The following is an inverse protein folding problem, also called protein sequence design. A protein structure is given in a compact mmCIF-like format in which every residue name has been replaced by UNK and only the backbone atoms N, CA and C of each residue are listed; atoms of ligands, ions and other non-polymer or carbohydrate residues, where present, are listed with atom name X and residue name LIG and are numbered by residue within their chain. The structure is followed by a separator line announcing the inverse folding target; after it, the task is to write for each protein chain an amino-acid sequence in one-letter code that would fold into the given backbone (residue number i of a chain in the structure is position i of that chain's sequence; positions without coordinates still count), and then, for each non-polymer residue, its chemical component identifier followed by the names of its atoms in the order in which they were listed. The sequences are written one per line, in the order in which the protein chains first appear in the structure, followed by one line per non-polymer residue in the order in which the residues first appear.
data_IF_231514595782
#
_entry.id   IF_231514595782
#
_cell.length_a   1.000
_cell.length_b   1.000
_cell.length_c   1.000
_cell.angle_alpha   90.00
_cell.angle_beta   90.00
_cell.angle_gamma   90.00
#
_symmetry.space_group_name_H-M   'P 1'
#
loop_
_entity.id
_entity.type
_entity.pdbx_description
1 polymer ?
#
# COMPACT_ATOMS: atom_id res chain seq x y z
N UNK A 1 -4.22 4.66 -5.20
CA UNK A 1 -3.98 6.01 -6.01
C UNK A 1 -4.45 7.28 -4.98
N UNK A 2 -3.07 8.06 -5.83
CA UNK A 2 -3.17 9.40 -4.89
C UNK A 2 -3.90 10.15 -5.55
N UNK A 3 -4.36 11.02 -4.96
CA UNK A 3 -5.12 12.50 -5.84
C UNK A 3 -5.11 13.87 -4.40
N UNK A 4 -4.45 14.97 -4.55
CA UNK A 4 -4.14 16.53 -3.84
C UNK A 4 -5.13 16.77 -3.31
N UNK A 5 -5.70 16.93 -2.17
CA UNK A 5 -6.52 17.57 -1.37
C UNK A 5 -7.39 18.62 -1.39
N UNK A 6 -6.51 19.53 -2.74
CA UNK A 6 -7.39 20.53 -3.21
C UNK A 6 -8.17 19.76 -4.48
N UNK A 7 -7.66 19.35 -4.56
CA UNK A 7 -8.21 18.50 -6.39
C UNK A 7 -9.84 18.07 -6.31
N UNK A 8 -11.20 19.06 -5.63
CA UNK A 8 -11.75 18.13 -5.64
C UNK A 8 -12.79 17.23 -6.43
N UNK A 9 -12.04 18.08 -7.75
CA UNK A 9 -12.59 17.33 -9.09
C UNK A 9 -11.81 16.06 -9.20
N UNK A 10 -10.77 15.94 -9.19
CA UNK A 10 -10.06 14.43 -9.11
C UNK A 10 -10.22 13.58 -8.14
N UNK A 11 -11.05 13.95 -6.72
CA UNK A 11 -11.27 13.10 -6.12
C UNK A 11 -13.01 12.69 -6.06
N UNK A 12 -13.69 13.27 -6.94
CA UNK A 12 -14.62 12.80 -7.09
C UNK A 12 -14.88 11.59 -8.11
N UNK A 13 -13.88 11.35 -8.87
CA UNK A 13 -13.16 10.36 -10.23
C UNK A 13 -13.15 9.53 -9.15
N UNK A 14 -11.99 9.56 -8.11
CA UNK A 14 -11.33 8.38 -7.58
C UNK A 14 -12.03 7.05 -7.97
N UNK A 15 -13.18 7.01 -6.88
CA UNK A 15 -13.83 5.58 -7.08
C UNK A 15 -14.11 4.99 -8.69
N UNK A 16 -14.11 5.73 -9.50
CA UNK A 16 -14.35 5.06 -10.75
C UNK A 16 -13.04 4.65 -11.98
N UNK A 17 -11.68 4.76 -10.93
CA UNK A 17 -10.77 4.17 -11.69
C UNK A 17 -10.37 2.88 -11.05
N UNK A 18 -10.75 2.37 -10.23
CA UNK A 18 -10.60 1.09 -10.01
C UNK A 18 -9.33 0.50 -9.36
N UNK A 19 -8.98 1.77 -8.10
CA UNK A 19 -7.72 1.52 -7.18
C UNK A 19 -8.09 1.13 -6.06
N UNK A 20 -8.09 0.35 -5.71
CA UNK A 20 -7.98 -0.15 -4.44
C UNK A 20 -8.32 0.21 -3.29
N UNK A 21 -7.05 1.22 -2.99
CA UNK A 21 -7.17 2.29 -1.91
C UNK A 21 -7.01 3.62 -2.20
N UNK A 22 -7.56 4.79 -1.73
CA UNK A 22 -7.62 5.89 -2.10
C UNK A 22 -7.05 6.71 -1.13
N UNK A 23 -5.85 7.50 -1.88
CA UNK A 23 -4.79 8.59 -1.03
C UNK A 23 -5.88 9.58 -1.25
N UNK A 24 -6.48 10.26 -0.15
CA UNK A 24 -6.46 12.11 -0.11
C UNK A 24 -5.07 12.99 0.38
N UNK A 25 -4.35 13.39 0.07
CA UNK A 25 -2.99 13.91 0.14
C UNK A 25 -3.14 15.58 0.74
N UNK A 26 -2.85 15.56 1.90
CA UNK A 26 -2.56 17.05 2.31
C UNK A 26 -0.69 17.65 2.40
N UNK A 27 -0.21 16.54 2.16
CA UNK A 27 1.65 16.57 2.07
C UNK A 27 2.27 17.61 0.64
N UNK A 28 3.22 16.76 0.02
CA UNK A 28 4.01 17.38 -1.27
C UNK A 28 3.07 18.27 -2.31
N UNK A 29 1.97 17.25 -2.54
CA UNK A 29 0.90 18.53 -3.65
C UNK A 29 0.55 19.10 -3.15
N UNK A 30 0.34 19.64 -2.22
CA UNK A 30 -0.80 20.89 -1.45
C UNK A 30 0.40 21.98 -1.19
N UNK A 31 0.40 23.59 -1.50
CA UNK A 31 1.19 24.16 -1.42
C UNK A 31 0.96 24.61 0.49
N UNK A 32 1.81 25.44 1.20
CA UNK A 32 2.03 25.34 2.24
C UNK A 32 0.66 26.46 2.59
N UNK A 33 0.50 27.80 1.90
CA UNK A 33 -0.76 28.22 1.83
C UNK A 33 -2.17 27.55 1.40
N UNK A 34 -2.66 26.65 1.25
CA UNK A 34 -3.31 25.65 1.15
C UNK A 34 -3.69 24.24 1.69
N UNK A 35 -2.87 24.08 2.63
CA UNK A 35 -2.78 23.11 3.84
C UNK A 35 -4.40 23.09 4.34
N UNK A 36 -4.53 24.41 4.92
CA UNK A 36 -6.09 24.64 5.63
C UNK A 36 -7.27 24.47 4.61
N UNK A 37 -7.51 24.64 3.25
CA UNK A 37 -8.04 24.16 2.49
C UNK A 37 -8.36 22.78 2.12
N UNK A 38 -7.15 22.05 2.60
CA UNK A 38 -7.00 20.86 1.95
C UNK A 38 -7.78 20.10 3.38
N UNK A 39 -7.63 20.43 4.52
CA UNK A 39 -8.18 19.94 5.63
C UNK A 39 -9.83 19.65 5.03
N UNK A 40 -9.96 20.98 5.07
CA UNK A 40 -11.22 20.81 4.79
C UNK A 40 -11.82 20.64 3.96
N UNK A 41 -11.08 20.45 2.38
CA UNK A 41 -11.95 18.98 1.28
C UNK A 41 -11.60 18.06 1.75
N UNK A 42 -10.68 17.06 2.60
CA UNK A 42 -10.36 15.88 3.21
C UNK A 42 -11.93 16.07 4.25
N UNK A 43 -12.10 16.21 4.80
CA UNK A 43 -13.15 16.40 6.03
C UNK A 43 -14.63 16.27 5.16
N UNK A 44 -14.80 17.26 4.09
CA UNK A 44 -15.98 17.08 3.29
C UNK A 44 -15.83 16.02 2.36
N UNK A 45 -15.00 15.41 1.92
CA UNK A 45 -14.63 14.09 0.80
C UNK A 45 -14.90 13.21 1.08
N UNK A 46 -13.60 12.55 2.27
CA UNK A 46 -13.56 11.26 2.63
C UNK A 46 -14.70 10.60 2.95
N UNK A 47 -15.47 11.08 3.80
CA UNK A 47 -16.78 10.17 4.46
C UNK A 47 -17.90 9.68 3.43
N UNK A 48 -17.86 11.03 2.50
CA UNK A 48 -18.26 10.74 1.16
C UNK A 48 -18.30 9.07 0.30
N UNK A 49 -16.38 9.49 0.52
CA UNK A 49 -15.99 8.33 -0.23
C UNK A 49 -15.99 7.12 0.54
N UNK A 50 -15.49 7.11 1.48
CA UNK A 50 -16.04 5.67 2.53
C UNK A 50 -17.82 5.34 2.88
N UNK A 51 -18.48 6.00 2.50
CA UNK A 51 -19.79 5.79 2.24
C UNK A 51 -20.40 4.83 1.14
N UNK A 52 -19.59 5.59 0.04
CA UNK A 52 -19.52 4.93 -1.38
C UNK A 52 -19.21 3.86 -1.34
N UNK A 53 -18.57 3.05 -0.74
CA UNK A 53 -17.68 1.66 -0.40
C UNK A 53 -16.17 1.93 -0.84
N UNK A 54 -15.52 2.94 -0.60
CA UNK A 54 -14.15 2.87 -1.23
C UNK A 54 -13.38 3.25 0.52
N UNK A 55 -12.37 2.64 -0.38
CA UNK A 55 -11.02 2.38 0.98
C UNK A 55 -10.54 3.53 0.83
N UNK A 56 -10.42 4.59 2.27
CA UNK A 56 -10.20 5.55 1.89
C UNK A 56 -8.96 5.73 3.20
N UNK A 57 -7.65 6.36 2.60
CA UNK A 57 -6.58 7.18 3.64
C UNK A 57 -6.09 8.23 3.42
N UNK A 58 -6.13 8.72 4.45
CA UNK A 58 -5.60 10.66 3.96
C UNK A 58 -3.85 10.24 4.73
N UNK A 59 -3.58 11.18 3.60
CA UNK A 59 -1.33 11.67 3.97
C UNK A 59 -1.83 12.72 4.58
N UNK A 60 -1.19 13.01 6.19
CA UNK A 60 -1.09 14.04 6.34
C UNK A 60 0.39 14.46 6.14
N UNK A 61 1.25 15.93 6.91
CA UNK A 61 2.12 15.97 6.47
C UNK A 61 3.03 15.52 7.50
N UNK A 62 4.48 15.60 7.65
CA UNK A 62 5.11 14.94 8.30
C UNK A 62 4.93 15.26 10.11
N UNK A 63 5.04 14.29 10.83
CA UNK A 63 5.35 14.71 12.23
C UNK A 63 5.92 15.75 12.66
N UNK A 64 7.24 16.24 12.16
CA UNK A 64 8.13 16.76 12.18
C UNK A 64 7.62 18.84 11.86
N UNK A 65 6.56 18.30 10.67
CA UNK A 65 6.01 20.05 10.55
C UNK A 65 5.14 20.62 11.22
N UNK A 66 4.95 21.60 11.13
CA UNK A 66 3.76 22.60 11.74
C UNK A 66 2.53 22.93 11.73
N UNK A 67 2.35 21.84 10.41
CA UNK A 67 0.88 21.38 10.00
C UNK A 67 0.02 20.12 10.36
N UNK A 68 1.23 19.45 11.28
CA UNK A 68 0.90 17.99 11.60
C UNK A 68 -0.15 17.86 12.61
N UNK A 69 -0.35 18.68 13.57
CA UNK A 69 -0.71 18.31 14.61
C UNK A 69 -2.54 19.16 14.20
N UNK A 70 -2.48 20.16 13.32
CA UNK A 70 -3.45 20.62 13.10
C UNK A 70 -4.36 19.75 11.72
N UNK A 71 -3.69 18.93 10.99
CA UNK A 71 -3.84 17.88 10.23
C UNK A 71 -4.64 16.93 11.00
N UNK A 72 -4.09 16.30 12.27
CA UNK A 72 -4.55 15.41 12.94
C UNK A 72 -6.08 15.77 13.77
N UNK A 73 -5.99 16.87 14.31
CA UNK A 73 -7.12 17.36 15.00
C UNK A 73 -8.23 18.35 14.35
N UNK A 74 -7.89 18.64 13.12
CA UNK A 74 -8.83 19.60 11.77
C UNK A 74 -9.47 18.99 10.61
N UNK A 75 -8.28 18.08 10.51
CA UNK A 75 -8.10 17.17 9.01
C UNK A 75 -8.39 15.67 8.94
N UNK A 76 -9.13 15.17 10.02
CA UNK A 76 -8.77 13.68 9.92
C UNK A 76 -10.60 13.08 10.41
N UNK A 77 -10.85 12.81 9.81
CA UNK A 77 -12.31 11.93 9.64
C UNK A 77 -12.28 10.57 10.35
N UNK A 78 -13.51 10.81 11.56
CA UNK A 78 -12.98 9.10 12.30
C UNK A 78 -13.21 7.85 10.88
N UNK A 79 -13.80 7.92 10.00
CA UNK A 79 -14.10 6.76 9.27
C UNK A 79 -13.08 6.41 8.23
N UNK A 80 -12.14 7.09 8.06
CA UNK A 80 -11.31 6.32 7.33
C UNK A 80 -10.30 5.49 7.48
N UNK A 81 -9.96 4.40 6.82
CA UNK A 81 -8.95 3.20 6.92
C UNK A 81 -8.16 3.55 7.59
N UNK A 82 -7.28 4.44 7.63
CA UNK A 82 -6.03 4.70 8.14
C UNK A 82 -5.36 6.30 7.95
N UNK A 83 -4.74 6.77 8.58
CA UNK A 83 -3.35 7.91 8.34
C UNK A 83 -2.15 7.67 7.85
N UNK A 84 -1.93 7.98 6.60
CA UNK A 84 -0.85 8.12 6.06
C UNK A 84 0.10 8.92 6.64
N UNK A 85 1.05 8.73 7.61
CA UNK A 85 1.84 9.31 8.00
C UNK A 85 3.69 9.50 6.74
N UNK A 86 3.82 10.38 6.37
CA UNK A 86 5.67 10.47 5.46
C UNK A 86 6.49 10.75 6.74
N UNK A 87 7.31 10.44 5.96
CA UNK A 87 9.02 10.55 6.40
C UNK A 87 9.04 10.08 7.85
N UNK A 88 8.87 8.73 8.60
CA UNK A 88 9.06 8.41 9.45
C UNK A 88 10.20 7.48 9.77
N UNK A 89 11.13 8.10 10.54
CA UNK A 89 12.17 7.69 10.54
C UNK A 89 12.75 7.23 11.44
N UNK A 90 12.25 7.15 13.22
CA UNK A 90 12.07 6.46 14.36
C UNK A 90 11.05 6.29 14.79
N UNK A 91 11.10 5.20 15.70
CA UNK A 91 9.86 4.74 16.55
C UNK A 91 9.43 5.97 17.30
N UNK A 92 10.10 6.71 18.07
CA UNK A 92 9.20 8.16 18.36
C UNK A 92 8.43 8.74 17.56
N UNK A 93 8.91 8.56 16.24
CA UNK A 93 7.81 9.34 15.36
C UNK A 93 6.46 8.73 15.29
N UNK A 94 6.31 7.55 15.64
CA UNK A 94 5.40 6.73 15.69
C UNK A 94 4.63 6.98 16.97
N UNK A 95 5.41 7.06 17.92
CA UNK A 95 4.82 7.26 19.29
C UNK A 95 4.07 8.68 19.18
N UNK A 96 4.95 9.67 19.25
CA UNK A 96 3.97 10.93 18.87
C UNK A 96 3.01 10.92 18.19
N UNK A 97 3.02 10.24 16.89
CA UNK A 97 1.56 10.49 16.08
C UNK A 97 0.61 9.27 16.74
N UNK A 98 0.90 8.18 17.44
CA UNK A 98 -0.39 7.32 17.85
C UNK A 98 -0.52 8.42 19.25
N UNK A 99 0.00 9.06 20.12
CA UNK A 99 -0.01 10.04 21.28
C UNK A 99 -1.36 11.09 20.74
N UNK A 100 -1.17 11.67 19.33
CA UNK A 100 -1.83 12.88 18.81
C UNK A 100 -3.30 12.25 18.30
N UNK A 101 -3.08 10.84 17.89
CA UNK A 101 -3.99 10.60 17.54
C UNK A 101 -5.25 9.85 18.99
N UNK A 102 -5.07 9.47 19.60
CA UNK A 102 -5.54 9.22 21.03
C UNK A 102 -5.96 10.59 21.74
N UNK A 103 -5.17 11.85 21.07
CA UNK A 103 -5.73 12.88 22.37
C UNK A 103 -7.13 13.46 21.36
N UNK A 104 -7.53 12.81 20.33
CA UNK A 104 -8.18 13.32 19.21
C UNK A 104 -9.54 12.02 19.52
N UNK A 105 -9.32 10.83 20.25
CA UNK A 105 -10.33 10.01 19.86
C UNK A 105 -10.39 8.75 18.68
N UNK A 106 -8.99 8.83 18.11
CA UNK A 106 -8.83 7.80 17.01
C UNK A 106 -7.92 6.91 17.47
N UNK A 107 -7.53 6.39 18.78
CA UNK A 107 -7.05 5.37 19.18
C UNK A 107 -7.18 4.06 18.77
N UNK A 108 -7.48 3.67 17.86
CA UNK A 108 -7.93 2.39 16.67
C UNK A 108 -7.83 2.33 15.43
N UNK A 109 -7.62 3.70 15.13
CA UNK A 109 -7.19 4.05 13.48
C UNK A 109 -5.14 3.67 13.45
N UNK A 110 -4.61 2.96 12.57
CA UNK A 110 -3.68 2.55 11.99
C UNK A 110 -2.99 3.53 11.27
N UNK A 111 -1.93 3.55 11.36
CA UNK A 111 -1.23 4.18 10.40
C UNK A 111 -0.12 3.76 9.59
N UNK A 112 -0.66 4.10 8.40
CA UNK A 112 0.44 3.38 7.01
C UNK A 112 1.44 4.85 6.68
N UNK A 113 2.86 3.41 7.01
CA UNK A 113 4.40 4.71 7.39
C UNK A 113 4.77 4.98 5.78
N UNK A 114 4.76 5.93 5.60
CA UNK A 114 6.17 6.10 4.42
C UNK A 114 7.45 6.14 5.28
N UNK A 115 8.09 5.52 4.61
CA UNK A 115 9.65 5.05 4.38
C UNK A 115 10.26 5.70 2.94
N UNK A 116 10.75 6.79 3.53
CA UNK A 116 11.33 7.56 1.96
C UNK A 116 12.30 8.57 2.67
N UNK A 117 13.25 8.17 3.63
CA UNK A 117 13.93 8.76 4.34
C UNK A 117 15.07 7.30 4.51
N UNK A 118 16.54 8.32 4.28
CA UNK A 118 17.59 7.54 4.77
C UNK A 118 17.71 6.92 6.13
N UNK A 119 17.40 7.14 7.13
CA UNK A 119 17.16 7.30 8.04
C UNK A 119 15.90 6.20 8.45
N UNK A 120 14.85 6.68 7.79
CA UNK A 120 13.66 5.48 7.81
C UNK A 120 14.00 4.02 6.78
N UNK A 121 14.72 3.90 6.08
CA UNK A 121 15.43 3.10 5.45
C UNK A 121 16.39 1.76 6.31
N UNK A 122 16.89 2.65 7.21
CA UNK A 122 18.03 1.95 8.23
C UNK A 122 17.38 1.48 9.10
N UNK A 123 16.04 2.05 9.68
CA UNK A 123 15.61 1.31 10.98
C UNK A 123 14.39 0.97 10.38
N UNK A 124 13.77 0.65 8.88
CA UNK A 124 12.92 0.27 8.57
C UNK A 124 12.10 -0.99 9.49
N UNK A 125 12.99 -1.89 10.00
CA UNK A 125 12.29 -2.92 10.72
C UNK A 125 12.17 -2.95 12.49
N UNK A 126 12.42 -1.64 13.08
CA UNK A 126 12.36 -0.56 14.32
C UNK A 126 10.64 -0.19 14.16
N UNK A 127 10.96 0.76 12.73
CA UNK A 127 9.85 1.15 12.37
C UNK A 127 8.47 0.59 11.86
N UNK A 128 8.65 -0.58 11.33
CA UNK A 128 7.44 -1.57 10.64
C UNK A 128 7.07 -2.30 11.97
N UNK A 129 7.98 -2.75 12.45
CA UNK A 129 6.90 -3.90 13.95
C UNK A 129 6.32 -2.79 14.91
N UNK A 130 6.38 -1.47 14.95
CA UNK A 130 5.14 -1.18 15.60
C UNK A 130 3.73 -0.86 15.68
N UNK A 131 3.18 -1.35 16.91
CA UNK A 131 1.92 -2.12 17.14
C UNK A 131 0.67 -1.09 16.03
N UNK A 132 1.04 0.32 16.29
CA UNK A 132 0.08 1.13 14.91
C UNK A 132 0.13 1.20 13.75
N UNK A 133 1.29 0.53 13.48
CA UNK A 133 1.86 0.37 11.69
C UNK A 133 1.04 -1.23 10.91
N UNK A 134 -0.16 -0.54 10.15
CA UNK A 134 -0.97 -1.35 9.62
C UNK A 134 -0.43 -1.70 8.29
N UNK A 135 -0.04 -0.43 7.30
CA UNK A 135 0.74 -0.97 6.08
C UNK A 135 1.86 0.20 6.06
N UNK A 136 2.63 -0.07 4.85
CA UNK A 136 3.43 1.35 4.76
C UNK A 136 4.16 1.00 3.40
N UNK A 137 4.37 2.07 2.54
CA UNK A 137 5.02 2.41 1.35
C UNK A 137 6.77 2.83 1.63
N UNK A 138 6.88 2.41 0.18
CA UNK A 138 8.79 3.27 -0.06
C UNK A 138 8.47 4.14 -0.89
N UNK A 139 9.04 5.45 -0.33
CA UNK A 139 8.81 6.86 -1.32
C UNK A 139 10.45 6.79 -1.86
N UNK A 140 10.41 6.87 -2.94
CA UNK A 140 11.70 6.99 -3.68
C UNK A 140 12.24 8.04 -4.06
N UNK A 141 11.57 9.35 -4.26
CA UNK A 141 11.58 10.03 -4.68
C UNK A 141 12.14 11.44 -3.41
N UNK A 142 11.81 11.40 -2.14
CA UNK A 142 12.05 11.40 -1.13
C UNK A 142 13.42 10.96 -0.46
N UNK A 143 13.54 9.62 -0.59
CA UNK A 143 14.58 8.96 -0.35
C UNK A 143 15.59 9.35 -0.89
N UNK A 144 15.87 9.55 -2.62
CA UNK A 144 17.34 9.87 -3.27
C UNK A 144 17.06 11.37 -2.99
N UNK A 145 15.86 12.13 -2.45
CA UNK A 145 16.58 13.46 -2.38
C UNK A 145 17.40 13.65 -0.94
N UNK A 146 17.11 13.02 -0.12
CA UNK A 146 17.77 12.61 1.38
C UNK A 146 19.30 12.33 1.12
N UNK A 147 19.22 11.25 0.57
CA UNK A 147 20.46 10.77 -0.03
C UNK A 147 21.42 11.70 -0.53
N UNK A 148 20.86 12.73 -1.30
CA UNK A 148 21.57 13.49 -2.39
C UNK A 148 21.97 13.03 -3.59
N UNK A 149 21.79 11.78 -3.96
CA UNK A 149 21.52 10.95 -5.16
C UNK A 149 20.64 11.39 -6.20
N UNK A 150 20.93 11.20 -7.08
CA UNK A 150 19.69 11.28 -8.32
C UNK A 150 18.92 9.70 -9.00
N UNK A 151 17.69 10.40 -9.11
CA UNK A 151 16.70 9.23 -9.97
C UNK A 151 17.18 8.86 -10.83
N UNK A 152 17.37 7.72 -11.43
CA UNK A 152 17.32 6.91 -12.74
C UNK A 152 16.30 5.91 -13.13
N UNK A 153 16.11 5.63 -14.51
CA UNK A 153 15.02 4.81 -15.36
C UNK A 153 15.41 3.02 -14.44
N UNK A 154 16.85 3.13 -14.52
CA UNK A 154 17.34 1.60 -13.89
C UNK A 154 17.24 1.22 -12.30
N UNK A 155 16.40 2.54 -11.86
CA UNK A 155 16.23 2.17 -9.60
C UNK A 155 17.71 1.37 -9.26
N UNK A 156 18.80 1.81 -9.90
CA UNK A 156 19.70 0.63 -9.28
C UNK A 156 20.20 1.57 -8.04
N UNK A 157 20.32 2.87 -8.12
CA UNK A 157 19.99 4.25 -6.58
C UNK A 157 19.32 3.41 -5.26
N UNK A 158 18.16 3.01 -5.53
CA UNK A 158 17.08 2.60 -5.05
C UNK A 158 16.79 0.91 -4.48
N UNK A 159 17.56 0.06 -5.80
CA UNK A 159 17.58 -1.18 -5.19
C UNK A 159 17.87 -1.84 -3.73
N UNK A 160 18.79 -1.50 -3.36
CA UNK A 160 18.90 -1.57 -1.63
C UNK A 160 17.73 -1.21 -0.67
N UNK A 161 17.57 -0.04 -1.18
CA UNK A 161 16.35 0.53 -0.09
C UNK A 161 15.34 -0.33 -0.33
N UNK A 162 14.67 -0.82 -1.46
CA UNK A 162 13.12 -1.23 -1.76
C UNK A 162 13.62 -2.85 -1.58
N UNK A 163 14.49 -3.53 -1.44
CA UNK A 163 14.69 -4.70 -0.61
C UNK A 163 15.10 -4.99 0.91
N UNK A 164 15.57 -3.75 1.46
CA UNK A 164 15.77 -3.59 3.00
C UNK A 164 14.07 -3.30 3.83
N UNK A 165 13.06 -2.36 2.63
CA UNK A 165 11.67 -2.37 3.40
C UNK A 165 11.19 -3.34 2.89
N UNK A 166 11.14 -4.20 2.36
CA UNK A 166 10.30 -5.43 1.60
C UNK A 166 10.74 -6.53 3.08
N UNK A 167 11.92 -6.51 3.12
CA UNK A 167 12.74 -7.52 4.54
C UNK A 167 11.57 -7.02 5.45
N UNK A 168 11.36 -5.59 5.66
CA UNK A 168 11.28 -4.90 7.06
C UNK A 168 9.52 -5.17 7.36
N UNK A 169 9.03 -5.24 6.32
CA UNK A 169 7.80 -5.31 6.12
C UNK A 169 7.20 -6.73 6.31
N UNK A 170 8.09 -7.71 5.20
CA UNK A 170 7.50 -9.02 5.77
C UNK A 170 7.96 -9.43 7.26
N UNK A 171 9.34 -9.35 7.88
CA UNK A 171 9.31 -9.37 9.41
C UNK A 171 8.28 -9.36 10.82
N UNK A 172 7.99 -8.07 10.07
CA UNK A 172 6.65 -7.10 10.80
C UNK A 172 5.39 -7.94 10.57
N UNK A 173 5.16 -8.75 9.17
CA UNK A 173 3.68 -8.79 8.59
C UNK A 173 3.18 -7.71 8.31
N UNK A 174 3.51 -6.91 7.73
CA UNK A 174 2.81 -5.12 7.18
C UNK A 174 2.91 -5.28 5.34
N UNK A 175 1.86 -5.23 5.27
CA UNK A 175 1.86 -5.33 3.60
C UNK A 175 2.57 -3.97 3.49
N UNK A 176 2.89 -3.92 2.31
CA UNK A 176 3.96 -2.94 1.54
C UNK A 176 3.25 -2.33 0.49
N UNK A 177 3.05 -1.23 0.13
CA UNK A 177 3.00 -0.79 -1.43
C UNK A 177 4.62 0.28 -1.58
N UNK A 178 5.03 -0.29 -3.07
CA UNK A 178 6.04 0.29 -3.78
C UNK A 178 5.72 1.56 -4.40
N UNK A 179 6.98 2.53 -4.40
CA UNK A 179 7.11 3.73 -4.84
C UNK A 179 6.24 4.43 -6.45
N UNK A 180 5.80 5.30 -6.63
CA UNK A 180 5.71 6.02 -7.44
C UNK A 180 6.57 6.04 -9.06
N UNK A 181 6.10 5.92 -10.22
CA UNK A 181 6.97 6.23 -11.45
C UNK A 181 5.97 7.37 -11.88
N UNK A 182 6.96 8.56 -11.74
CA UNK A 182 6.81 10.62 -11.87
C UNK A 182 6.22 10.40 -13.44
N UNK A 183 7.13 9.62 -14.48
CA UNK A 183 6.36 9.86 -16.10
C UNK A 183 5.75 8.74 -16.02
N UNK A 184 3.95 9.38 -16.18
CA UNK A 184 2.45 8.62 -15.95
C UNK A 184 2.27 8.21 -17.55
N UNK A 185 3.54 8.98 -18.36
CA UNK A 185 2.79 8.30 -19.65
C UNK A 185 4.13 6.97 -20.22
N UNK A 186 4.89 6.49 -19.65
CA UNK A 186 5.62 5.38 -19.63
C UNK A 186 5.06 4.01 -18.69
N UNK A 187 3.91 3.55 -19.52
CA UNK A 187 3.62 2.48 -19.22
C UNK A 187 4.23 1.32 -19.45
N UNK A 188 5.57 0.90 -20.50
CA UNK A 188 6.42 0.48 -20.19
C UNK A 188 7.25 -0.18 -18.55
N UNK A 189 7.44 1.27 -18.75
CA UNK A 189 8.43 1.12 -17.21
C UNK A 189 7.69 1.29 -15.96
N UNK A 190 5.78 1.34 -15.91
CA UNK A 190 5.31 1.25 -15.15
C UNK A 190 5.06 -0.30 -14.64
N UNK A 191 5.18 -0.95 -15.63
CA UNK A 191 4.52 -2.50 -15.60
C UNK A 191 6.20 -3.03 -15.33
N UNK A 192 7.02 -2.76 -15.68
CA UNK A 192 8.18 -3.66 -15.48
C UNK A 192 8.45 -3.34 -13.89
N UNK A 193 8.34 -2.19 -13.03
CA UNK A 193 9.03 -1.60 -12.02
C UNK A 193 7.59 -2.54 -10.95
N UNK A 194 6.68 -2.66 -11.57
CA UNK A 194 5.41 -2.97 -11.01
C UNK A 194 5.72 -5.05 -10.55
N UNK A 195 6.06 -5.30 -11.59
CA UNK A 195 6.28 -6.73 -11.51
C UNK A 195 7.62 -7.17 -10.68
N UNK A 196 8.48 -6.22 -11.07
CA UNK A 196 10.17 -6.17 -10.13
C UNK A 196 9.28 -5.89 -8.56
N UNK A 197 8.72 -5.29 -8.02
CA UNK A 197 7.89 -4.85 -6.89
C UNK A 197 7.22 -5.83 -6.44
N UNK A 198 6.67 -6.99 -6.78
CA UNK A 198 5.46 -8.25 -6.86
C UNK A 198 6.73 -9.05 -6.22
N UNK A 199 8.16 -8.71 -7.42
CA UNK A 199 8.96 -10.58 -7.27
C UNK A 199 9.82 -10.04 -6.22
N UNK A 200 9.50 -8.64 -5.21
CA UNK A 200 10.31 -8.53 -3.99
C UNK A 200 9.45 -8.53 -2.71
N UNK A 201 8.33 -8.77 -3.21
CA UNK A 201 7.08 -9.25 -1.78
C UNK A 201 6.53 -8.05 -1.50
N UNK A 202 6.29 -6.86 -2.23
CA UNK A 202 5.73 -5.85 -2.54
C UNK A 202 3.57 -6.46 -2.64
N UNK A 203 2.99 -5.75 -1.98
CA UNK A 203 1.72 -6.41 -2.63
C UNK A 203 1.02 -5.27 -3.31
N UNK A 204 1.62 -3.75 -3.48
CA UNK A 204 0.90 -3.34 -4.32
C UNK A 204 1.88 -1.71 -4.94
N UNK A 205 1.18 -1.22 -5.68
CA UNK A 205 2.09 -0.08 -6.09
C UNK A 205 1.74 1.14 -6.02
N UNK A 206 2.07 2.12 -5.68
CA UNK A 206 1.65 3.51 -5.76
C UNK A 206 0.91 4.22 -7.35
N UNK A 207 -0.14 5.07 -7.30
CA UNK A 207 -0.24 5.67 -8.56
C UNK A 207 -0.84 6.71 -8.39
N UNK A 208 -0.16 7.86 -9.29
CA UNK A 208 -0.24 8.97 -9.35
C UNK A 208 -1.31 9.71 -10.73
N UNK A 209 -1.51 9.10 -11.54
CA UNK A 209 -2.31 8.81 -12.74
C UNK A 209 -3.53 7.73 -12.70
N UNK A 210 -4.31 8.00 -13.02
CA UNK A 210 -5.27 6.91 -13.34
C UNK A 210 -4.96 5.83 -14.46
N UNK A 211 -3.88 6.17 -15.52
CA UNK A 211 -3.81 5.46 -16.35
C UNK A 211 -2.59 4.16 -15.39
N UNK A 212 -2.12 4.65 -14.56
CA UNK A 212 -1.31 3.68 -14.05
C UNK A 212 -2.11 2.22 -12.69
N UNK A 213 -3.41 2.51 -13.00
CA UNK A 213 -4.40 1.52 -12.16
C UNK A 213 -4.55 -0.02 -12.65
N UNK A 214 -4.88 0.48 -13.96
CA UNK A 214 -4.93 -1.15 -14.73
C UNK A 214 -3.71 -2.04 -14.60
N UNK A 215 -2.65 -1.36 -15.02
CA UNK A 215 -0.90 -1.93 -14.75
C UNK A 215 -0.86 -2.38 -13.90
N UNK A 216 -0.96 -2.02 -12.66
CA UNK A 216 -1.42 -2.23 -11.26
C UNK A 216 -1.44 -3.37 -10.70
N UNK A 217 -2.89 -3.31 -10.86
CA UNK A 217 -3.96 -4.72 -10.85
C UNK A 217 -3.72 -5.43 -11.42
N UNK A 218 -3.12 -4.92 -13.00
CA UNK A 218 -2.64 -6.40 -13.49
C UNK A 218 -1.44 -7.76 -12.54
N UNK A 219 -0.56 -6.52 -12.53
CA UNK A 219 0.44 -7.06 -11.61
C UNK A 219 0.63 -7.72 -10.48
N UNK A 220 -0.17 -6.77 -9.55
CA UNK A 220 -0.33 -7.63 -8.30
C UNK A 220 -1.76 -8.85 -8.22
N UNK A 221 -2.75 -8.81 -9.35
CA UNK A 221 -3.69 -10.00 -9.23
C UNK A 221 -2.84 -10.96 -10.04
N UNK A 222 -2.63 -12.11 -9.12
CA UNK A 222 -2.32 -13.43 -9.89
C UNK A 222 -3.45 -13.81 -11.04
N UNK A 223 -2.52 -14.23 -12.21
CA UNK A 223 -3.47 -15.18 -13.52
C UNK A 223 -3.90 -16.13 -12.78
N UNK A 224 -5.19 -16.61 -13.96
CA UNK A 224 -5.76 -17.94 -13.87
C UNK A 224 -4.58 -19.12 -14.36
N UNK A 225 -3.35 -18.86 -15.11
CA UNK A 225 -2.65 -19.86 -15.32
C UNK A 225 -1.94 -19.66 -13.85
N UNK A 226 -1.51 -18.87 -13.54
CA UNK A 226 -0.29 -18.96 -12.25
C UNK A 226 -1.21 -19.71 -11.04
N UNK A 227 -2.57 -19.50 -11.00
CA UNK A 227 -3.51 -20.25 -10.05
C UNK A 227 -3.65 -21.61 -10.25
N UNK A 228 -3.91 -22.21 -11.66
CA UNK A 228 -3.78 -23.21 -12.13
C UNK A 228 -2.40 -23.81 -11.83
N UNK A 229 -1.91 -23.45 -12.39
CA UNK A 229 0.12 -23.78 -12.00
C UNK A 229 0.36 -24.21 -10.69
N UNK A 230 0.18 -23.07 -9.40
CA UNK A 230 0.05 -23.58 -8.41
C UNK A 230 -0.31 -24.51 -7.54
N UNK A 231 -1.73 -24.63 -8.55
CA UNK A 231 -2.61 -26.04 -7.40
C UNK A 231 -2.54 -27.67 -7.77
N UNK A 232 -1.75 -27.14 -9.66
CA UNK A 232 -1.39 -28.79 -10.17
C UNK A 232 0.15 -29.15 -9.55
N UNK A 233 1.74 -27.71 -8.93
CA UNK A 233 2.11 -27.90 -8.45
C UNK A 233 2.03 -28.52 -6.65
N UNK A 234 1.33 -28.10 -5.90
CA UNK A 234 0.87 -28.71 -4.47
C UNK A 234 0.20 -29.89 -4.88
N UNK A 235 -0.46 -30.21 -5.87
CA UNK A 235 -1.31 -31.76 -5.83
C UNK A 235 -0.19 -32.52 -5.78
N UNK A 236 1.26 -32.58 -7.07
CA UNK A 236 2.17 -33.33 -7.35
C UNK A 236 3.43 -33.48 -6.01
N UNK A 237 3.46 -32.47 -5.32
CA UNK A 237 4.23 -32.12 -4.24
C UNK A 237 3.46 -33.33 -3.20
N UNK A 238 2.25 -33.00 -2.72
CA UNK A 238 1.80 -33.36 -1.50
C UNK A 238 1.99 -34.76 -1.68
N UNK A 239 1.46 -35.49 -3.13
CA UNK A 239 1.36 -36.52 -3.30
C UNK A 239 2.82 -37.57 -3.57
N UNK A 240 3.71 -36.72 -3.47
CA UNK A 240 5.06 -37.19 -3.92
C UNK A 240 5.39 -37.77 -2.20
N UNK A 241 5.21 -36.05 -1.13
CA UNK A 241 6.09 -35.91 0.12
C UNK A 241 5.54 -36.97 0.90
N UNK A 242 3.79 -37.63 0.62
CA UNK A 242 3.45 -38.41 1.22
C UNK A 242 3.83 -40.11 1.18
N UNK A 243 4.65 -39.96 -0.02
CA UNK A 243 5.17 -41.33 -0.13
C UNK A 243 6.93 -40.91 0.13
N UNK A 244 7.28 -40.12 0.72
CA UNK A 244 8.71 -40.04 1.59
C UNK A 244 9.16 -39.33 0.65
N UNK A 245 9.02 -38.27 -0.97
CA UNK A 245 9.80 -37.81 -1.20
C UNK A 245 9.51 -35.95 -1.38
N UNK A 246 10.77 -35.72 -0.63
CA UNK A 246 10.90 -34.37 -0.33
C UNK A 246 11.27 -33.10 -1.59
N UNK A 247 11.83 -33.66 -3.02
CA UNK A 247 11.90 -33.22 -4.01
C UNK A 247 11.65 -33.62 -4.80
N UNK A 248 11.02 -32.79 -6.25
CA UNK A 248 10.22 -33.43 -7.32
C UNK A 248 10.90 -32.75 -8.52
N UNK A 249 10.62 -33.66 -9.92
CA UNK A 249 10.66 -33.12 -10.94
C UNK A 249 9.02 -32.55 -11.22
N UNK A 250 8.79 -30.61 -11.74
CA UNK A 250 7.45 -30.71 -12.13
C UNK A 250 7.93 -29.66 -12.79
N UNK A 251 7.44 -30.07 -14.29
CA UNK A 251 7.32 -29.08 -15.42
C UNK A 251 8.76 -28.89 -16.23
N UNK A 252 9.70 -29.66 -15.03
CA UNK A 252 11.57 -29.26 -15.71
C UNK A 252 12.06 -28.54 -15.05
N UNK A 253 11.40 -28.47 -13.42
CA UNK A 253 11.81 -27.91 -12.31
C UNK A 253 11.88 -28.76 -11.19
N UNK A 254 13.23 -28.42 -10.60
CA UNK A 254 13.26 -29.01 -9.00
C UNK A 254 12.15 -28.49 -8.58
N UNK A 255 11.13 -28.73 -7.36
CA UNK A 255 10.20 -28.40 -6.77
C UNK A 255 10.38 -28.87 -5.35
N UNK A 256 10.93 -28.34 -4.23
CA UNK A 256 10.87 -28.65 -3.06
C UNK A 256 9.76 -27.87 -1.98
N UNK A 257 10.15 -28.33 -0.41
CA UNK A 257 9.48 -27.02 0.20
C UNK A 257 9.10 -25.95 0.19
N UNK A 258 10.26 -24.86 -0.07
CA UNK A 258 10.16 -23.80 -0.31
C UNK A 258 9.19 -23.19 -1.96
N UNK A 259 9.52 -23.62 -2.48
CA UNK A 259 8.12 -23.46 -3.93
C UNK A 259 7.11 -23.80 -3.71
N UNK A 260 6.86 -24.57 -2.45
CA UNK A 260 5.53 -25.43 -2.30
C UNK A 260 5.03 -24.45 -1.75
N UNK A 261 5.53 -23.57 -0.57
CA UNK A 261 5.29 -22.54 0.14
C UNK A 261 5.02 -21.25 -0.74
N UNK A 262 5.50 -20.84 -1.53
CA UNK A 262 5.31 -20.07 -2.53
C UNK A 262 3.86 -20.11 -3.12
N UNK A 263 3.73 -21.23 -3.38
CA UNK A 263 2.80 -21.70 -3.88
C UNK A 263 1.20 -21.79 -2.97
N UNK A 264 1.38 -22.19 -2.34
CA UNK A 264 0.56 -22.18 -0.82
C UNK A 264 -0.12 -20.82 -0.78
N UNK A 265 1.10 -19.68 -0.41
CA UNK A 265 0.80 -18.38 -0.24
C UNK A 265 0.08 -17.86 -1.61
N UNK A 266 0.20 -17.85 -2.80
CA UNK A 266 -0.37 -17.70 -3.63
C UNK A 266 -1.83 -18.09 -3.69
N UNK A 267 -2.09 -19.24 -3.08
CA UNK A 267 -3.50 -18.93 -3.25
C UNK A 267 -4.46 -18.64 -2.13
N UNK A 268 -3.70 -18.96 -0.92
CA UNK A 268 -4.12 -17.93 0.29
C UNK A 268 -4.49 -17.12 0.07
N UNK A 269 -3.45 -15.80 -0.72
CA UNK A 269 -4.02 -14.42 -1.02
C UNK A 269 -5.48 -15.21 -1.69
N UNK A 270 -5.27 -15.07 -3.37
CA UNK A 270 -6.90 -15.21 -3.80
C UNK A 270 -7.57 -16.08 -2.89
N UNK A 271 -7.89 -16.54 -2.27
CA UNK A 271 -8.92 -17.21 -1.26
C UNK A 271 -9.45 -16.03 -0.30
N UNK A 272 -8.62 -15.19 0.38
CA UNK A 272 -8.50 -14.33 0.73
C UNK A 272 -9.33 -12.74 0.25
N UNK A 273 -8.70 -12.57 -0.89
CA UNK A 273 -9.71 -11.74 -2.16
C UNK A 273 -10.90 -11.86 -2.13
N UNK A 274 -11.28 -13.16 -2.72
CA UNK A 274 -12.36 -13.57 -3.40
C UNK A 274 -13.11 -13.15 -2.17
N UNK A 275 -13.11 -13.35 -1.24
CA UNK A 275 -13.76 -13.33 0.47
C UNK A 275 -14.03 -12.09 0.82
N UNK A 276 -13.18 -11.12 0.67
CA UNK A 276 -13.36 -9.74 0.68
C UNK A 276 -14.10 -9.34 -0.42
N UNK A 277 -14.21 -9.45 -1.68
CA UNK A 277 -14.97 -8.87 -2.70
C UNK A 277 -16.48 -9.75 -2.40
N UNK A 278 -16.76 -10.45 -2.40
CA UNK A 278 -18.01 -11.19 -1.59
C UNK A 278 -18.79 -10.19 -0.54
N UNK A 279 -17.77 -10.05 0.47
CA UNK A 279 -17.84 -9.43 1.36
C UNK A 279 -18.40 -8.00 1.12
N UNK A 280 -17.34 -7.07 0.20
CA UNK A 280 -18.21 -5.95 0.20
C UNK A 280 -19.47 -5.77 -1.27
N UNK A 281 -19.83 -7.30 -1.93
CA UNK A 281 -21.12 -7.18 -2.77
C UNK A 281 -22.11 -7.38 -1.65
N UNK A 282 -21.88 -8.15 -0.92
CA UNK A 282 -22.95 -8.36 0.12
C UNK A 282 -23.40 -7.22 1.13
N UNK A 283 -22.58 -6.24 1.31
CA UNK A 283 -23.04 -5.03 2.25
C UNK A 283 -23.91 -4.10 1.14
N UNK A 284 -23.58 -4.03 -0.37
CA UNK A 284 -24.26 -3.48 -1.33
C UNK A 284 -25.46 -3.55 -1.67
N UNK A 285 -25.30 -4.85 -1.54
CA UNK A 285 -27.00 -5.58 -1.75
C UNK A 285 -28.02 -5.46 -0.85
N UNK A 286 -27.18 -5.14 0.69
CA UNK A 286 -28.21 -4.86 2.42
C UNK A 286 -28.40 -3.68 2.09
N UNK A 287 -28.22 -3.16 1.79
CA UNK A 287 -28.06 -0.97 1.69
C UNK A 287 -29.31 -1.18 0.72
N UNK A 288 -29.11 -1.42 -0.87
CA UNK A 288 -30.60 -1.33 -1.46
C UNK A 288 -31.67 -1.54 -1.01
N UNK A 289 -31.68 -2.64 -0.21
CA UNK A 289 -33.02 -3.45 -0.12
C UNK A 289 -33.82 -2.57 1.21
N UNK A 290 -32.84 -1.72 1.82
CA UNK A 290 -33.25 -0.85 2.79
C UNK A 290 -33.62 0.17 2.83
N UNK A 291 -33.68 0.72 1.44
CA UNK A 291 -34.25 2.13 0.53
C UNK A 291 -35.25 1.64 -0.22
N UNK A 292 -36.15 0.67 -0.06
CA UNK A 292 -37.48 0.02 -0.30
C UNK A 292 -38.71 0.26 0.95
#
# INVERSE_FOLDING_TARGET
MIAPAVRPDFIAKLPSRGADVLFLDCEDAVPANAKAEARTVVTEWAPRLVEGGSTVVVRVNPVSSEWFADDIRNGLPHDVSAVVIPKIERLSDLDEAAAALDEVGLSRLGVFAGIETALGVADARLVLAHPRVVAAYFGAEDFVADMGGVRTEGNAEVAYARAQVALAGRLASVPLVDQVVTNFSDDARYRREATEARNLGYDGKLCIHPAQVPPANEAFTPSADEIDRARRLLAAYEASSAAGIAAIDFEGQMVDEPLAVQARRLLERVATDATAADAATGKARSTENTAR
#
